data_IF_609196533244
#
_entry.id   IF_609196533244
#
_cell.length_a   1.000
_cell.length_b   1.000
_cell.length_c   1.000
_cell.angle_alpha   90.00
_cell.angle_beta   90.00
_cell.angle_gamma   90.00
#
_symmetry.space_group_name_H-M   'P 1'
#
loop_
_entity.id
_entity.type
_entity.pdbx_description
1 polymer ?
#
# COMPACT_ATOMS: atom_id res chain seq x y z
N UNK A 1 8.37 -3.24 10.08
CA UNK A 1 7.68 -2.45 9.12
C UNK A 1 6.21 -2.52 10.14
N UNK A 2 5.38 -0.94 10.11
CA UNK A 2 4.40 -0.72 10.48
C UNK A 2 3.20 -1.72 9.56
N UNK A 3 2.22 -2.61 10.45
CA UNK A 3 1.35 -3.50 9.74
C UNK A 3 0.16 -2.85 9.44
N UNK A 4 -0.69 -3.11 8.29
CA UNK A 4 -1.42 -2.46 7.46
C UNK A 4 -2.61 -3.52 7.01
N UNK A 5 -3.86 -3.14 7.98
CA UNK A 5 -4.82 -3.99 6.77
C UNK A 5 -5.88 -3.52 5.66
N UNK A 6 -5.42 -4.15 4.73
CA UNK A 6 -5.67 -3.68 3.62
C UNK A 6 -7.26 -3.28 3.13
N UNK A 7 -7.63 -2.49 2.31
CA UNK A 7 -8.83 -2.76 2.44
C UNK A 7 -9.42 -2.95 0.95
N UNK A 8 -11.03 -2.89 1.15
CA UNK A 8 -11.63 -3.46 -0.02
C UNK A 8 -11.95 -2.30 -1.00
N UNK A 9 -12.06 -1.62 -0.68
CA UNK A 9 -12.11 -0.15 -1.45
C UNK A 9 -11.67 0.80 -1.29
N UNK A 10 -11.02 1.79 -2.09
CA UNK A 10 -10.32 3.28 -2.21
C UNK A 10 -11.41 3.98 -0.71
N UNK A 11 -11.00 4.93 0.27
CA UNK A 11 -11.78 5.48 1.36
C UNK A 11 -12.45 6.67 0.47
N UNK A 12 -13.64 7.15 0.74
CA UNK A 12 -13.93 8.57 0.81
C UNK A 12 -13.99 9.41 1.34
N UNK A 13 -13.55 9.02 2.66
CA UNK A 13 -13.25 9.74 3.91
C UNK A 13 -11.79 10.69 3.60
N UNK A 14 -11.84 11.31 4.96
CA UNK A 14 -10.39 11.54 4.90
C UNK A 14 -9.49 10.73 5.96
N UNK A 15 -8.25 10.65 6.12
CA UNK A 15 -7.50 9.90 7.01
C UNK A 15 -7.64 9.67 8.58
N UNK A 16 -8.11 11.03 8.78
CA UNK A 16 -8.84 11.01 10.66
C UNK A 16 -9.88 9.89 10.63
N UNK A 17 -11.14 9.68 9.41
CA UNK A 17 -11.87 8.72 9.76
C UNK A 17 -11.56 7.25 9.34
N UNK A 18 -10.56 7.11 8.57
CA UNK A 18 -9.94 5.34 8.49
C UNK A 18 -9.86 5.12 9.35
N UNK A 19 -10.31 3.63 9.64
CA UNK A 19 -9.95 2.90 10.76
C UNK A 19 -7.90 3.15 10.84
N UNK A 20 -7.30 2.98 12.01
CA UNK A 20 -6.16 3.28 12.72
C UNK A 20 -4.91 2.27 11.73
N UNK A 21 -5.43 1.06 12.08
CA UNK A 21 -5.08 -0.45 11.51
C UNK A 21 -4.52 -0.20 10.04
N UNK A 22 -5.48 0.18 9.60
CA UNK A 22 -5.76 0.49 7.85
C UNK A 22 -5.11 1.74 7.28
N UNK A 23 -4.22 2.45 8.35
CA UNK A 23 -3.64 3.61 7.83
C UNK A 23 -1.80 3.86 8.32
N UNK A 24 -1.13 4.42 7.56
CA UNK A 24 -0.05 4.63 7.67
C UNK A 24 0.73 6.01 7.37
N UNK A 25 0.77 6.73 8.33
CA UNK A 25 2.02 8.36 8.37
C UNK A 25 3.08 7.59 8.13
N UNK A 26 3.42 8.47 6.72
CA UNK A 26 4.58 7.90 6.13
C UNK A 26 5.77 9.24 6.00
N UNK A 27 6.91 9.57 6.78
CA UNK A 27 8.00 10.06 6.45
C UNK A 27 8.36 10.62 5.24
N UNK A 28 8.77 11.74 4.66
CA UNK A 28 9.23 12.19 3.47
C UNK A 28 10.01 10.72 3.02
N UNK A 29 10.13 10.17 1.46
CA UNK A 29 10.48 9.31 1.29
C UNK A 29 10.78 9.07 -0.35
N UNK A 30 11.72 8.64 -1.14
CA UNK A 30 12.13 8.57 -1.95
C UNK A 30 11.31 7.39 -2.94
N UNK A 31 10.97 5.81 -2.01
CA UNK A 31 10.47 4.63 -2.17
C UNK A 31 9.33 4.38 -0.90
N UNK A 32 8.14 4.19 -1.46
CA UNK A 32 7.57 2.98 -0.38
C UNK A 32 7.86 1.67 -1.09
N UNK A 33 8.36 0.61 0.22
CA UNK A 33 8.09 -0.45 -0.01
C UNK A 33 6.75 -1.02 0.52
N UNK A 34 6.14 -1.88 -0.07
CA UNK A 34 4.99 -2.91 0.63
C UNK A 34 5.49 -4.49 0.16
N UNK A 35 5.30 -4.84 1.19
CA UNK A 35 5.11 -6.48 1.50
C UNK A 35 4.21 -6.93 2.25
N UNK A 36 3.98 -8.48 1.90
CA UNK A 36 2.83 -9.05 2.40
C UNK A 36 2.80 -10.68 2.29
N UNK A 37 2.35 -11.52 2.85
CA UNK A 37 1.94 -12.85 2.70
C UNK A 37 0.78 -13.25 2.90
N UNK A 38 0.04 -14.28 2.08
CA UNK A 38 -1.10 -15.03 2.18
C UNK A 38 -0.95 -16.07 2.85
N UNK A 39 -1.50 -16.88 3.47
CA UNK A 39 -2.21 -18.17 3.73
C UNK A 39 -3.29 -18.80 2.91
N UNK A 40 -3.75 -18.03 1.87
CA UNK A 40 -5.19 -18.52 1.39
C UNK A 40 -5.49 -17.69 0.31
N UNK A 41 -5.89 -18.32 -0.57
CA UNK A 41 -6.84 -16.70 -1.72
C UNK A 41 -5.71 -16.25 -2.74
N UNK A 42 -5.89 -15.37 -3.36
CA UNK A 42 -5.05 -14.48 -3.88
C UNK A 42 -5.65 -13.09 -3.78
N UNK A 43 -4.39 -11.83 -4.17
CA UNK A 43 -4.80 -10.36 -4.14
C UNK A 43 -4.39 -9.67 -4.56
N UNK A 44 -4.40 -8.65 -5.31
CA UNK A 44 -3.37 -7.32 -5.77
C UNK A 44 -3.56 -6.23 -4.97
N UNK A 45 -2.73 -5.99 -4.40
CA UNK A 45 -2.38 -4.42 -3.25
C UNK A 45 -2.10 -3.75 -3.83
N UNK A 46 -2.43 -2.70 -4.15
CA UNK A 46 -2.64 -1.26 -4.38
C UNK A 46 -2.43 -0.43 -3.26
N UNK A 47 -0.96 0.59 -3.21
CA UNK A 47 -0.52 1.50 -2.28
C UNK A 47 -1.66 3.21 -2.68
N UNK A 48 -2.10 4.00 -1.99
CA UNK A 48 -3.12 5.11 -2.31
C UNK A 48 -2.18 6.23 -1.14
N UNK A 49 -2.29 7.55 -1.88
CA UNK A 49 -2.03 8.19 -0.80
C UNK A 49 -2.73 9.68 -0.30
N UNK A 50 -2.76 10.43 0.23
CA UNK A 50 -3.86 11.16 0.89
C UNK A 50 -3.32 12.15 0.57
N UNK A 51 -3.85 13.27 -0.81
CA UNK A 51 -3.51 14.18 -1.60
C UNK A 51 -3.09 15.13 -0.68
N UNK A 52 -4.41 15.52 0.31
CA UNK A 52 -4.50 16.91 1.06
C UNK A 52 -5.36 18.15 0.27
N UNK A 53 -4.72 17.93 -0.88
CA UNK A 53 -5.54 19.08 -1.93
C UNK A 53 -6.64 18.15 -2.70
N UNK A 54 -8.23 18.90 -2.35
CA UNK A 54 -8.96 18.40 -3.25
C UNK A 54 -9.73 16.81 -2.49
N UNK A 55 -9.03 16.58 -1.53
CA UNK A 55 -9.71 15.32 -0.53
C UNK A 55 -9.99 14.13 -1.62
N UNK A 56 -8.71 14.25 -1.92
CA UNK A 56 -8.95 12.81 -2.25
C UNK A 56 -7.77 11.76 -2.20
N UNK A 57 -7.89 10.12 -2.47
CA UNK A 57 -7.13 9.23 -2.28
C UNK A 57 -6.45 8.82 -3.49
N UNK A 58 -4.96 9.18 -3.98
CA UNK A 58 -4.82 9.02 -5.20
C UNK A 58 -3.31 7.95 -5.19
N UNK A 59 -3.28 7.29 -6.40
CA UNK A 59 -2.97 5.95 -6.55
C UNK A 59 -1.34 6.21 -6.28
N UNK A 60 -0.43 5.79 -6.15
CA UNK A 60 1.08 5.52 -6.60
C UNK A 60 1.20 4.61 -7.59
N UNK A 61 1.77 5.46 -8.10
CA UNK A 61 2.50 5.76 -9.68
C UNK A 61 1.84 6.08 -10.79
N UNK A 62 2.14 6.63 -11.96
CA UNK A 62 1.81 7.83 -13.13
C UNK A 62 0.61 7.94 -13.65
N UNK A 63 -0.39 6.75 -13.53
CA UNK A 63 -1.73 6.68 -14.16
C UNK A 63 -2.89 6.71 -12.89
N UNK A 64 -4.14 7.49 -12.95
CA UNK A 64 -5.15 7.79 -12.38
C UNK A 64 -6.14 6.36 -12.58
N UNK A 65 -5.70 5.69 -13.50
CA UNK A 65 -6.89 4.44 -14.20
C UNK A 65 -6.16 2.82 -13.49
N UNK A 66 -4.73 2.77 -13.82
CA UNK A 66 -4.22 1.68 -13.15
C UNK A 66 -2.39 2.02 -13.18
N UNK A 67 -2.11 2.20 -11.86
CA UNK A 67 -1.09 1.96 -11.39
C UNK A 67 0.18 0.68 -11.39
N UNK A 68 1.12 0.76 -11.11
CA UNK A 68 1.78 -0.99 -9.98
C UNK A 68 1.30 -0.90 -8.93
N UNK A 69 1.13 -2.57 -8.94
CA UNK A 69 0.50 -2.89 -7.93
C UNK A 69 1.29 -4.39 -7.37
N UNK A 70 1.03 -4.77 -6.26
CA UNK A 70 1.88 -5.82 -5.69
C UNK A 70 0.70 -7.14 -5.36
N UNK A 71 0.81 -8.40 -6.70
CA UNK A 71 0.33 -9.59 -6.65
C UNK A 71 0.44 -9.93 -5.33
N UNK A 72 -0.66 -10.98 -4.65
CA UNK A 72 0.30 -12.29 -3.55
C UNK A 72 -0.29 -13.17 -4.12
N UNK A 73 0.18 -14.37 -4.30
CA UNK A 73 -1.07 -15.74 -4.42
C UNK A 73 -0.40 -16.45 -3.36
N UNK A 74 -0.94 -17.45 -2.51
CA UNK A 74 -0.73 -18.20 -1.67
C UNK A 74 -0.23 -19.49 -2.18
N UNK A 75 -0.46 -19.66 -3.44
CA UNK A 75 0.34 -20.90 -3.97
C UNK A 75 1.27 -20.50 -4.54
N UNK A 76 1.83 -19.54 -4.63
CA UNK A 76 3.17 -19.11 -4.85
C UNK A 76 4.47 -18.80 -3.95
N UNK A 77 5.36 -18.91 -4.00
CA UNK A 77 6.21 -18.27 -2.99
C UNK A 77 6.09 -18.11 -1.53
N UNK A 78 5.23 -19.52 -1.07
CA UNK A 78 4.80 -19.54 -0.10
C UNK A 78 3.80 -18.67 0.43
N UNK A 79 3.10 -17.71 -0.22
CA UNK A 79 2.28 -16.72 0.15
C UNK A 79 2.63 -15.65 -0.48
N UNK A 80 4.34 -15.33 -0.62
CA UNK A 80 4.67 -14.20 -0.08
C UNK A 80 5.30 -12.92 -1.56
N UNK A 81 5.08 -11.87 -0.97
CA UNK A 81 5.58 -10.93 -2.14
C UNK A 81 5.94 -9.67 -1.50
N UNK A 82 6.69 -8.92 -2.50
CA UNK A 82 7.05 -7.48 -1.91
C UNK A 82 7.24 -6.59 -3.03
N UNK A 83 6.96 -5.71 -2.96
CA UNK A 83 7.36 -4.46 -4.13
C UNK A 83 7.84 -3.17 -3.89
N UNK A 84 8.23 -2.11 -4.89
CA UNK A 84 8.68 -0.94 -4.97
C UNK A 84 7.61 0.41 -5.58
N UNK A 85 7.50 1.15 -4.95
CA UNK A 85 6.88 1.84 -5.25
C UNK A 85 7.04 3.32 -5.09
N UNK A 86 7.27 4.13 -6.53
CA UNK A 86 8.04 6.02 -6.39
C UNK A 86 7.07 6.97 -5.41
N UNK A 87 7.58 7.08 -4.71
CA UNK A 87 6.58 8.38 -3.46
C UNK A 87 7.07 9.69 -4.33
N UNK A 88 6.39 10.36 -3.21
CA UNK A 88 5.67 11.88 -3.77
C UNK A 88 7.27 12.89 -2.91
N UNK A 89 7.86 12.30 -2.23
CA UNK A 89 9.20 12.77 -1.46
C UNK A 89 8.48 13.70 -0.51
N UNK A 90 7.17 13.45 0.04
CA UNK A 90 6.49 13.96 0.86
C UNK A 90 6.00 13.29 2.00
N UNK A 91 5.67 13.83 3.16
CA UNK A 91 4.88 12.97 4.63
C UNK A 91 3.62 12.94 3.98
N UNK A 92 2.67 11.70 4.01
CA UNK A 92 1.53 11.87 3.77
C UNK A 92 0.90 10.30 4.45
N UNK A 93 0.03 10.03 4.60
CA UNK A 93 -1.30 9.13 4.71
C UNK A 93 -1.10 8.06 3.64
N UNK A 94 -1.32 7.13 4.24
CA UNK A 94 -1.30 5.75 3.20
C UNK A 94 -2.17 4.95 3.23
N UNK A 95 -2.79 4.14 2.20
CA UNK A 95 -3.51 2.83 2.92
C UNK A 95 -3.14 2.18 1.73
N UNK A 96 -3.29 0.21 1.80
CA UNK A 96 -3.61 -0.15 0.58
C UNK A 96 -4.87 -0.96 0.50
N UNK A 97 -5.30 -0.88 -0.69
CA UNK A 97 -6.41 -1.30 -1.34
C UNK A 97 -6.15 -2.87 -1.95
N UNK A 98 -7.37 -3.70 -1.31
CA UNK A 98 -7.37 -4.80 -1.85
C UNK A 98 -7.92 -4.40 -3.65
N UNK A 99 -7.60 -5.11 -4.71
CA UNK A 99 -7.99 -5.59 -6.37
C UNK A 99 -7.88 -7.14 -7.01
N UNK A 100 -8.59 -7.54 -7.23
CA UNK A 100 -8.96 -8.77 -7.98
C UNK A 100 -8.56 -9.73 -6.55
N UNK A 101 -9.31 -9.26 -5.50
CA UNK A 101 -9.32 -10.15 -4.43
C UNK A 101 -10.18 -11.57 -4.45
N UNK A 102 -9.69 -12.70 -4.51
CA UNK A 102 -10.19 -13.91 -4.49
C UNK A 102 -10.11 -14.93 -2.94
N UNK A 103 -10.65 -14.63 -1.99
CA UNK A 103 -10.86 -15.40 -0.61
C UNK A 103 -9.51 -14.92 -0.11
N UNK A 104 -8.72 -13.74 0.16
CA UNK A 104 -7.32 -13.64 0.68
C UNK A 104 -7.64 -14.46 1.66
N UNK A 105 -6.71 -14.61 2.76
CA UNK A 105 -6.52 -15.18 3.99
C UNK A 105 -4.88 -14.57 4.49
N UNK A 106 -5.24 -13.37 5.39
CA UNK A 106 -3.80 -12.29 5.23
C UNK A 106 -3.05 -13.19 5.98
N UNK A 107 -1.92 -13.29 6.56
CA UNK A 107 -0.89 -13.45 7.66
C UNK A 107 -0.36 -12.25 7.87
N UNK A 108 0.29 -11.47 7.19
CA UNK A 108 0.54 -9.92 6.96
C UNK A 108 0.80 -9.21 5.94
N UNK A 109 0.70 -7.76 5.84
CA UNK A 109 0.91 -6.90 5.12
C UNK A 109 1.25 -5.51 6.00
N UNK A 110 2.72 -5.01 5.46
CA UNK A 110 3.48 -4.21 5.57
C UNK A 110 3.68 -3.42 4.39
N UNK A 111 3.88 -1.79 5.16
CA UNK A 111 4.33 -0.76 4.16
C UNK A 111 4.87 0.34 5.10
N UNK A 112 5.78 0.92 4.31
CA UNK A 112 6.80 1.88 4.77
C UNK A 112 7.48 2.72 3.60
N UNK A 113 8.28 3.96 3.87
CA UNK A 113 8.78 4.67 3.33
C UNK A 113 10.62 4.56 3.61
N UNK A 114 11.33 4.53 2.27
CA UNK A 114 12.90 4.50 2.35
C UNK A 114 13.33 5.52 1.92
N UNK A 115 14.25 6.99 2.52
CA UNK A 115 14.80 7.45 1.64
C UNK A 115 16.21 6.60 0.99
N UNK A 116 16.59 7.05 -0.20
CA UNK A 116 18.09 7.03 -0.61
C UNK A 116 18.97 7.03 -0.16
N UNK A 117 19.36 6.19 0.09
CA UNK A 117 20.93 6.84 1.43
C UNK A 117 21.84 6.82 -0.35
N UNK A 118 22.28 8.16 -0.76
CA UNK A 118 23.25 8.29 -1.36
C UNK A 118 24.88 8.07 -0.02
N UNK A 119 25.55 6.81 -0.56
CA UNK A 119 26.38 7.08 0.24
C UNK A 119 26.86 8.55 -0.22
N UNK A 120 27.47 9.53 1.23
CA UNK A 120 28.41 10.54 0.54
C UNK A 120 29.54 10.05 0.28
#
# INVERSE_FOLDING_TARGET
MPAITPLAAIPMTAPDSVASASLAFLAPGQIIWLEGRLTGGTVTLRPYYWSGTGGAWLPLDTDATAGNALALDSTLFNGGASGLFTSRRVSAYYVVVEEAAAAPVYDFVHISAESSASPQ
#
